data_IF_042142305709
#
_entry.id   IF_042142305709
#
_cell.length_a   1.000
_cell.length_b   1.000
_cell.length_c   1.000
_cell.angle_alpha   90.00
_cell.angle_beta   90.00
_cell.angle_gamma   90.00
#
_symmetry.space_group_name_H-M   'P 1'
#
loop_
_entity.id
_entity.type
_entity.pdbx_description
1 polymer ?
#
# COMPACT_ATOMS: atom_id res chain seq x y z
N UNK A 1 13.61 10.21 -9.62
CA UNK A 1 14.65 9.93 -8.23
C UNK A 1 13.61 10.24 -7.25
N UNK A 2 13.79 9.05 -6.25
CA UNK A 2 12.76 9.44 -5.10
C UNK A 2 13.87 8.99 -3.85
N UNK A 3 13.27 10.12 -2.67
CA UNK A 3 14.04 9.64 -1.95
C UNK A 3 13.05 9.26 -0.21
N UNK A 4 13.12 8.38 0.23
CA UNK A 4 12.51 7.63 1.33
C UNK A 4 13.09 7.65 2.50
N UNK A 5 12.17 8.17 3.46
CA UNK A 5 13.16 7.74 5.11
C UNK A 5 12.13 7.07 6.05
N UNK A 6 12.76 6.16 7.16
CA UNK A 6 11.90 5.92 7.68
C UNK A 6 12.15 6.15 9.35
N UNK A 7 11.36 5.81 10.67
CA UNK A 7 11.20 6.02 11.92
C UNK A 7 12.75 5.61 12.44
N UNK A 8 13.56 4.88 12.10
CA UNK A 8 14.97 4.69 12.45
C UNK A 8 16.25 5.48 11.50
N UNK A 9 15.39 6.56 10.78
CA UNK A 9 16.52 7.25 10.20
C UNK A 9 17.20 6.55 8.65
N UNK A 10 16.87 5.45 8.45
CA UNK A 10 16.93 4.75 7.47
C UNK A 10 16.75 5.05 6.40
N UNK A 11 17.83 5.43 5.62
CA UNK A 11 17.40 6.57 4.10
C UNK A 11 17.19 4.92 2.73
N UNK A 12 16.62 5.58 1.79
CA UNK A 12 16.43 4.95 0.60
C UNK A 12 16.40 5.71 -0.18
N UNK A 13 17.20 5.78 -1.30
CA UNK A 13 17.56 6.44 -2.56
C UNK A 13 17.12 6.17 -3.80
N UNK A 14 16.61 6.38 -4.86
CA UNK A 14 16.43 5.19 -6.23
C UNK A 14 16.43 6.33 -6.98
N UNK A 15 17.22 6.56 -8.17
CA UNK A 15 17.03 7.18 -8.88
C UNK A 15 17.91 6.47 -10.96
N UNK A 16 17.56 6.92 -11.87
CA UNK A 16 17.80 6.53 -13.48
C UNK A 16 18.20 8.04 -13.52
N UNK A 17 19.41 7.96 -14.34
CA UNK A 17 20.29 8.66 -14.46
C UNK A 17 19.46 9.14 -16.19
N UNK A 18 20.07 10.28 -16.41
CA UNK A 18 18.82 10.80 -17.81
C UNK A 18 19.81 9.98 -19.05
N UNK A 19 19.22 9.60 -19.91
CA UNK A 19 19.60 9.09 -21.32
C UNK A 19 19.87 7.40 -20.80
N UNK A 20 19.82 6.95 -19.38
CA UNK A 20 20.55 5.86 -18.98
C UNK A 20 18.82 4.92 -18.85
N UNK A 21 19.09 3.53 -19.02
CA UNK A 21 18.81 2.04 -18.40
C UNK A 21 18.90 1.47 -17.10
N UNK A 22 20.49 2.33 -16.52
CA UNK A 22 20.62 1.89 -15.67
C UNK A 22 19.16 2.56 -14.06
N UNK A 23 19.07 1.41 -13.61
CA UNK A 23 18.21 1.84 -12.56
C UNK A 23 18.92 1.87 -11.04
N UNK A 24 19.46 2.90 -9.74
CA UNK A 24 19.98 2.49 -9.20
C UNK A 24 19.37 3.06 -7.67
N UNK A 25 20.06 2.20 -6.75
CA UNK A 25 19.38 2.48 -5.37
C UNK A 25 20.77 2.42 -4.50
N UNK A 26 20.09 2.93 -3.66
CA UNK A 26 21.23 3.34 -2.43
C UNK A 26 20.64 3.19 -1.00
N UNK A 27 21.24 2.59 -0.33
CA UNK A 27 20.68 2.45 0.87
C UNK A 27 21.55 2.86 2.27
N UNK A 28 20.77 3.52 3.17
CA UNK A 28 22.01 4.11 4.16
C UNK A 28 21.36 4.85 5.61
N UNK A 29 21.95 5.27 6.29
CA UNK A 29 21.57 6.38 7.45
C UNK A 29 21.69 7.59 7.29
N UNK A 30 21.38 8.36 7.94
CA UNK A 30 21.74 9.71 8.15
C UNK A 30 22.98 10.25 8.54
N UNK A 31 23.53 9.72 9.64
CA UNK A 31 24.24 9.57 10.27
C UNK A 31 25.99 8.97 9.33
N UNK A 32 25.39 7.53 9.09
CA UNK A 32 26.97 7.38 8.56
C UNK A 32 26.93 7.05 7.03
N UNK A 33 25.77 7.84 6.33
CA UNK A 33 26.16 8.06 4.75
C UNK A 33 25.67 6.49 4.02
N UNK A 34 25.65 6.24 2.88
CA UNK A 34 25.44 5.32 2.05
C UNK A 34 26.39 3.70 2.53
N UNK A 35 25.70 3.07 2.84
CA UNK A 35 25.95 1.69 3.56
C UNK A 35 25.48 0.56 1.93
N UNK A 36 25.20 0.59 1.46
CA UNK A 36 24.69 -0.32 0.03
C UNK A 36 24.48 0.58 -1.25
N UNK A 37 24.55 0.10 -2.24
CA UNK A 37 24.37 0.50 -3.53
C UNK A 37 24.37 -0.82 -4.32
N UNK A 38 22.80 -0.61 -4.66
CA UNK A 38 22.68 -1.88 -5.89
C UNK A 38 22.60 -0.69 -7.56
N UNK A 39 22.80 -1.17 -8.76
CA UNK A 39 22.51 -1.00 -10.08
C UNK A 39 22.16 -2.41 -10.67
N UNK A 40 21.36 -1.58 -11.31
CA UNK A 40 20.67 -3.43 -12.80
C UNK A 40 20.55 -2.52 -13.39
N UNK A 41 20.73 -2.44 -14.85
CA UNK A 41 20.96 -2.80 -16.11
C UNK A 41 19.88 -3.26 -16.50
N UNK A 42 18.75 -2.47 -16.89
CA UNK A 42 17.34 -2.68 -17.65
C UNK A 42 17.53 -2.68 -18.99
N UNK A 43 16.53 -3.58 -19.71
CA UNK A 43 16.58 -3.31 -21.34
C UNK A 43 16.18 -1.89 -22.05
N UNK A 44 15.46 -0.78 -21.56
CA UNK A 44 15.29 0.02 -21.32
C UNK A 44 14.85 1.39 -20.41
N UNK A 45 15.16 2.80 -20.45
CA UNK A 45 14.74 3.44 -19.25
C UNK A 45 13.15 3.57 -18.77
N UNK A 46 12.07 3.25 -19.45
CA UNK A 46 10.52 2.44 -19.02
C UNK A 46 10.73 1.62 -18.45
N UNK A 47 11.67 0.74 -18.58
CA UNK A 47 11.74 -0.61 -18.11
C UNK A 47 12.58 -0.33 -16.81
N UNK A 48 13.75 0.36 -16.72
CA UNK A 48 14.26 0.71 -15.48
C UNK A 48 13.32 1.49 -14.64
N UNK A 49 12.41 2.42 -15.15
CA UNK A 49 11.66 3.90 -14.57
C UNK A 49 10.14 2.61 -13.35
N UNK A 50 9.69 1.15 -14.10
CA UNK A 50 9.17 0.50 -13.66
C UNK A 50 9.37 -0.20 -12.30
N UNK A 51 10.84 -0.79 -12.99
CA UNK A 51 11.40 -0.86 -11.59
C UNK A 51 11.96 0.04 -10.53
N UNK A 52 11.76 0.95 -10.46
CA UNK A 52 12.18 2.06 -9.56
C UNK A 52 10.80 1.99 -8.96
N UNK A 53 9.87 1.97 -9.40
CA UNK A 53 8.66 2.04 -9.37
C UNK A 53 7.85 1.16 -8.19
N UNK A 54 8.44 0.11 -8.95
CA UNK A 54 7.99 -1.28 -8.24
C UNK A 54 8.77 -1.13 -6.63
N UNK A 55 10.03 -0.59 -6.53
CA UNK A 55 10.97 -0.92 -5.46
C UNK A 55 10.32 0.39 -4.28
N UNK A 56 9.92 1.68 -4.79
CA UNK A 56 9.45 2.50 -3.89
C UNK A 56 8.15 2.26 -3.48
N UNK A 57 6.77 1.55 -3.79
CA UNK A 57 5.60 0.90 -3.41
C UNK A 57 6.59 -0.17 -1.97
N UNK A 58 7.57 -1.26 -2.61
CA UNK A 58 7.83 -2.48 -1.60
C UNK A 58 8.37 -1.67 -0.15
N UNK A 59 9.52 -0.39 -0.75
CA UNK A 59 9.75 0.40 0.61
C UNK A 59 8.76 1.06 1.47
N UNK A 60 7.84 1.48 0.41
CA UNK A 60 6.62 2.37 1.45
C UNK A 60 5.79 1.18 2.26
N UNK A 61 5.76 0.08 1.88
CA UNK A 61 4.94 -0.98 2.53
C UNK A 61 6.23 -1.72 4.14
N UNK A 62 7.32 -1.30 3.48
CA UNK A 62 8.36 -1.36 4.91
C UNK A 62 7.88 0.02 5.97
N UNK A 63 7.42 0.82 5.75
CA UNK A 63 6.99 1.86 6.39
C UNK A 63 7.95 2.77 6.04
N UNK A 64 8.44 3.04 4.95
CA UNK A 64 9.39 4.47 4.67
C UNK A 64 8.74 5.68 4.02
N UNK A 65 8.34 6.40 4.29
CA UNK A 65 7.56 7.71 3.93
C UNK A 65 8.40 8.66 2.95
N UNK A 66 7.77 9.37 2.14
CA UNK A 66 8.96 10.55 1.35
C UNK A 66 9.05 11.34 1.76
N UNK A 67 10.37 11.40 1.94
CA UNK A 67 11.17 12.59 2.21
C UNK A 67 12.08 13.66 1.42
N UNK A 68 12.36 14.83 1.79
CA UNK A 68 13.23 15.87 1.00
C UNK A 68 14.91 15.44 1.42
N UNK A 69 15.24 15.21 0.58
CA UNK A 69 16.82 14.75 0.67
C UNK A 69 17.23 16.30 1.03
N UNK A 70 18.18 16.53 2.03
CA UNK A 70 18.83 17.48 2.75
C UNK A 70 20.30 17.58 2.75
N UNK A 71 20.74 16.03 2.73
CA UNK A 71 22.39 16.06 2.95
C UNK A 71 22.71 14.58 3.01
N UNK A 72 23.39 14.19 2.42
CA UNK A 72 23.79 12.63 2.77
C UNK A 72 25.14 12.18 3.03
N UNK A 73 25.50 11.95 4.00
CA UNK A 73 27.05 12.02 4.35
C UNK A 73 27.68 11.03 3.49
N UNK A 74 29.47 11.59 2.64
CA UNK A 74 30.22 11.08 1.34
C UNK A 74 29.16 10.62 0.63
N UNK A 75 27.82 11.43 -0.23
CA UNK A 75 26.92 10.93 -1.38
C UNK A 75 26.45 12.02 -1.48
N UNK A 76 26.80 12.37 -3.11
CA UNK A 76 26.15 13.31 -3.98
C UNK A 76 25.29 12.68 -4.49
N UNK A 77 23.84 12.65 -4.95
CA UNK A 77 22.90 12.27 -5.74
C UNK A 77 23.05 12.51 -7.20
N UNK A 78 22.75 12.33 -8.21
CA UNK A 78 22.79 12.77 -9.81
C UNK A 78 21.72 14.01 -9.54
N UNK A 79 22.21 14.89 -10.51
CA UNK A 79 21.70 15.72 -10.84
C UNK A 79 20.51 15.59 -12.00
N UNK A 80 20.96 15.24 -13.16
CA UNK A 80 20.43 14.99 -13.77
C UNK A 80 19.49 13.69 -14.12
N UNK A 81 18.43 13.98 -13.71
CA UNK A 81 17.94 12.32 -13.69
C UNK A 81 16.46 12.05 -14.68
N UNK A 82 16.20 10.98 -14.85
CA UNK A 82 15.00 10.60 -15.52
C UNK A 82 13.79 10.65 -14.90
N UNK A 83 13.20 11.42 -15.14
CA UNK A 83 11.49 12.17 -14.61
C UNK A 83 10.15 12.07 -15.37
N UNK A 84 9.54 10.74 -14.72
CA UNK A 84 8.39 10.45 -15.88
C UNK A 84 7.11 10.45 -14.17
N UNK A 85 6.03 10.07 -14.76
CA UNK A 85 4.81 9.49 -13.74
C UNK A 85 5.14 8.69 -13.42
N UNK A 86 4.45 8.75 -12.19
CA UNK A 86 4.70 7.27 -11.15
C UNK A 86 3.45 6.41 -11.83
N UNK A 87 3.96 5.45 -11.88
CA UNK A 87 3.73 4.31 -12.41
C UNK A 87 1.84 3.88 -12.07
N UNK A 88 0.91 4.02 -12.78
CA UNK A 88 -0.38 3.60 -11.91
C UNK A 88 -0.57 2.06 -11.09
N UNK A 89 0.21 1.31 -11.78
CA UNK A 89 -0.11 -0.18 -11.59
C UNK A 89 0.42 -0.47 -9.90
N UNK A 90 1.56 0.10 -9.54
CA UNK A 90 1.67 0.52 -8.47
C UNK A 90 1.52 1.44 -7.14
N UNK A 91 0.10 1.71 -8.05
CA UNK A 91 -0.38 2.91 -6.78
C UNK A 91 -1.18 2.18 -6.14
N UNK A 92 -1.36 2.52 -4.67
CA UNK A 92 -1.96 1.46 -3.63
C UNK A 92 -2.25 2.21 -2.23
N UNK A 93 -3.17 1.92 -1.50
CA UNK A 93 -3.20 2.56 -0.27
C UNK A 93 -1.82 1.43 0.66
N UNK A 94 -1.82 1.56 1.65
CA UNK A 94 -0.60 1.75 2.60
C UNK A 94 -1.49 1.92 4.27
N UNK A 95 -1.45 0.92 4.54
CA UNK A 95 -2.46 0.63 6.25
C UNK A 95 -1.36 0.51 7.15
N UNK A 96 -1.92 1.02 7.98
CA UNK A 96 -0.66 0.87 9.25
C UNK A 96 -1.65 0.35 10.69
N UNK A 97 -1.38 -0.40 10.91
CA UNK A 97 -1.88 -1.11 11.88
C UNK A 97 -1.31 -0.82 13.72
N UNK A 98 -1.80 -0.39 14.37
CA UNK A 98 -0.91 -0.08 15.98
C UNK A 98 -1.22 -1.38 16.48
N UNK A 99 -2.81 -2.62 16.45
CA UNK A 99 -2.65 -3.18 16.80
C UNK A 99 -4.25 -3.76 16.07
N UNK A 100 -3.75 -5.54 16.40
CA UNK A 100 -5.36 -6.22 15.47
C UNK A 100 -5.65 -7.37 15.98
N UNK A 101 -6.61 -7.14 17.02
CA UNK A 101 -7.03 -8.24 17.47
C UNK A 101 -7.42 -9.88 17.06
N UNK A 102 -7.19 -10.61 17.26
CA UNK A 102 -7.82 -11.97 16.49
C UNK A 102 -9.38 -11.80 16.15
N UNK A 103 -10.04 -11.06 17.41
CA UNK A 103 -11.84 -10.62 16.78
C UNK A 103 -11.82 -9.92 16.00
N UNK A 104 -10.98 -9.02 15.85
CA UNK A 104 -11.39 -7.26 14.75
C UNK A 104 -10.60 -8.32 13.63
N UNK A 105 -9.74 -9.24 13.36
CA UNK A 105 -9.66 -9.37 12.24
C UNK A 105 -10.56 -10.58 11.60
N UNK A 106 -11.31 -11.36 12.55
CA UNK A 106 -12.53 -12.31 12.17
C UNK A 106 -13.49 -11.51 12.01
N UNK A 107 -14.13 -10.41 12.69
CA UNK A 107 -15.07 -9.81 11.98
C UNK A 107 -14.66 -9.14 10.67
N UNK A 108 -13.49 -8.82 10.13
CA UNK A 108 -13.07 -8.43 8.98
C UNK A 108 -13.04 -9.38 7.75
N UNK A 109 -12.72 -10.52 8.61
CA UNK A 109 -13.14 -11.91 7.47
C UNK A 109 -14.17 -12.04 6.90
N UNK A 110 -15.23 -12.30 8.27
CA UNK A 110 -16.54 -12.41 7.98
C UNK A 110 -17.24 -11.44 7.13
N UNK A 111 -16.74 -10.16 7.13
CA UNK A 111 -17.09 -9.64 6.23
C UNK A 111 -16.89 -9.71 4.91
N UNK A 112 -15.60 -9.84 4.81
CA UNK A 112 -15.12 -10.63 3.39
C UNK A 112 -16.19 -11.36 2.85
N UNK A 113 -16.20 -12.52 3.55
CA UNK A 113 -17.06 -13.41 2.99
C UNK A 113 -18.78 -13.47 2.81
N UNK A 114 -19.40 -12.49 3.29
CA UNK A 114 -20.67 -11.84 3.39
C UNK A 114 -20.33 -10.92 1.88
N UNK A 115 -19.57 -10.26 1.96
CA UNK A 115 -19.36 -9.60 0.59
C UNK A 115 -19.09 -10.27 -0.87
N UNK A 116 -18.36 -11.19 -0.47
CA UNK A 116 -18.07 -12.47 -1.63
C UNK A 116 -19.59 -12.87 -2.20
N UNK A 117 -20.27 -13.65 -1.31
CA UNK A 117 -21.18 -13.92 -1.68
C UNK A 117 -22.24 -13.03 -1.95
N UNK A 118 -22.23 -11.76 -1.34
CA UNK A 118 -23.65 -10.66 -2.08
C UNK A 118 -23.37 -10.69 -3.31
N UNK A 119 -21.76 -10.16 -3.35
CA UNK A 119 -21.42 -9.83 -4.97
C UNK A 119 -21.42 -10.93 -6.09
N UNK A 120 -21.45 -12.67 -5.53
CA UNK A 120 -21.51 -13.68 -6.36
C UNK A 120 -20.72 -13.51 -8.23
N UNK A 121 -19.26 -13.08 -7.55
CA UNK A 121 -18.38 -12.36 -8.65
C UNK A 121 -17.79 -13.97 -9.04
N UNK A 122 -17.83 -14.60 -10.07
CA UNK A 122 -16.61 -16.16 -10.38
C UNK A 122 -15.63 -15.65 -10.68
N UNK A 123 -15.38 -14.64 -11.07
CA UNK A 123 -13.86 -13.98 -11.29
C UNK A 123 -12.95 -13.43 -10.46
N UNK A 124 -13.81 -13.44 -8.79
CA UNK A 124 -12.64 -13.28 -7.67
C UNK A 124 -13.13 -14.59 -7.19
N UNK A 125 -11.86 -14.73 -6.82
CA UNK A 125 -11.53 -16.16 -6.06
C UNK A 125 -11.10 -15.65 -4.48
N UNK A 126 -11.29 -16.42 -3.31
CA UNK A 126 -11.37 -15.80 -2.19
C UNK A 126 -11.07 -17.18 -1.15
N UNK A 127 -9.87 -16.73 -1.22
CA UNK A 127 -9.75 -17.90 0.11
C UNK A 127 -9.10 -17.30 1.78
N UNK A 128 -9.80 -17.86 2.72
CA UNK A 128 -9.43 -17.80 4.15
C UNK A 128 -9.13 -18.99 5.20
N UNK A 129 -8.73 -18.17 5.99
CA UNK A 129 -8.55 -18.76 7.47
C UNK A 129 -8.81 -18.51 8.19
N UNK A 130 -8.42 -18.93 10.06
CA UNK A 130 -8.49 -18.58 11.03
C UNK A 130 -7.84 -17.01 11.03
N UNK A 131 -6.52 -16.86 10.56
CA UNK A 131 -6.04 -15.74 10.93
C UNK A 131 -5.28 -15.22 9.14
N UNK A 132 -5.88 -15.51 8.37
CA UNK A 132 -5.68 -14.88 6.95
C UNK A 132 -6.83 -14.85 5.95
N UNK A 133 -6.69 -14.17 5.07
CA UNK A 133 -7.56 -14.09 3.47
C UNK A 133 -6.25 -13.89 2.36
N UNK A 134 -6.86 -14.43 1.36
CA UNK A 134 -6.14 -13.71 -0.20
C UNK A 134 -7.32 -14.14 -1.09
N UNK A 135 -7.57 -12.47 -1.81
CA UNK A 135 -8.30 -12.54 -2.47
C UNK A 135 -7.74 -12.35 -4.03
N UNK A 136 -8.09 -12.87 -5.08
CA UNK A 136 -7.80 -12.79 -6.10
C UNK A 136 -8.40 -12.46 -7.44
N UNK A 137 -8.01 -11.83 -8.34
CA UNK A 137 -8.40 -11.39 -9.40
C UNK A 137 -8.13 -11.11 -10.93
N UNK A 138 -8.49 -11.74 -12.27
CA UNK A 138 -7.84 -11.45 -13.16
C UNK A 138 -5.79 -10.95 -12.59
N UNK A 139 -5.35 -12.15 -12.17
CA UNK A 139 -3.77 -12.39 -12.18
C UNK A 139 -3.00 -11.33 -10.95
N UNK A 140 -4.46 -9.85 -10.32
CA UNK A 140 -3.71 -9.53 -8.98
C UNK A 140 -4.16 -10.37 -8.18
N UNK A 141 -3.25 -10.34 -6.82
CA UNK A 141 -3.79 -10.71 -5.40
C UNK A 141 -3.58 -10.23 -4.44
N UNK A 142 -4.49 -9.78 -3.33
CA UNK A 142 -4.01 -9.38 -2.19
C UNK A 142 -4.40 -10.00 -1.06
N UNK A 143 -3.19 -10.45 -0.58
CA UNK A 143 -3.44 -10.91 1.20
C UNK A 143 -2.80 -10.50 1.94
N UNK A 144 -3.66 -10.36 3.11
CA UNK A 144 -3.21 -10.38 4.83
C UNK A 144 -3.44 -12.02 5.67
N UNK A 145 -1.85 -11.77 6.45
CA UNK A 145 -2.05 -12.90 7.21
C UNK A 145 -1.64 -12.43 8.89
N UNK A 146 -2.00 -12.34 9.97
CA UNK A 146 -1.31 -12.40 11.08
C UNK A 146 -0.65 -13.89 11.51
N UNK A 147 0.26 -13.67 12.40
CA UNK A 147 1.27 -14.41 12.98
C UNK A 147 0.59 -14.61 13.85
N UNK A 148 0.47 -16.29 13.78
CA UNK A 148 0.08 -16.84 15.52
C UNK A 148 1.38 -16.83 16.35
N UNK A 149 1.04 -16.82 17.59
CA UNK A 149 1.98 -16.90 19.04
C UNK A 149 3.24 -18.30 18.53
N UNK A 150 2.28 -18.86 18.22
CA UNK A 150 3.33 -20.38 17.73
C UNK A 150 4.21 -20.40 16.85
N UNK A 151 3.56 -19.44 15.81
CA UNK A 151 4.37 -19.69 14.55
C UNK A 151 5.96 -18.59 15.31
N UNK A 152 5.43 -17.04 15.59
CA UNK A 152 6.38 -16.39 16.06
C UNK A 152 7.08 -16.65 17.39
N UNK A 153 6.64 -17.55 18.10
CA UNK A 153 7.77 -18.46 18.93
C UNK A 153 8.83 -19.04 18.35
N UNK A 154 8.41 -20.05 17.04
CA UNK A 154 9.56 -20.62 16.29
C UNK A 154 10.29 -20.39 15.90
N UNK A 155 9.99 -18.40 15.71
CA UNK A 155 11.29 -17.99 14.80
C UNK A 155 12.63 -17.44 15.68
N UNK A 156 13.66 -17.37 14.95
CA UNK A 156 15.13 -17.36 15.55
C UNK A 156 15.08 -15.82 16.40
N UNK A 157 15.97 -15.89 17.66
CA UNK A 157 15.85 -14.55 18.40
C UNK A 157 16.33 -13.74 17.51
N UNK A 158 17.20 -13.74 16.78
CA UNK A 158 17.43 -11.90 15.81
C UNK A 158 16.47 -12.09 14.72
N UNK A 159 15.62 -12.91 14.40
CA UNK A 159 14.36 -12.03 13.32
C UNK A 159 13.17 -11.42 14.46
N UNK A 160 12.92 -12.07 15.63
CA UNK A 160 12.21 -11.33 16.42
C UNK A 160 12.46 -9.94 17.17
N UNK A 161 13.22 -9.42 17.18
CA UNK A 161 14.24 -8.57 17.45
C UNK A 161 14.26 -7.56 16.17
N UNK A 162 14.49 -7.81 15.13
CA UNK A 162 14.43 -7.01 13.71
C UNK A 162 12.84 -6.65 13.57
N UNK A 163 12.49 -7.96 13.42
CA UNK A 163 10.54 -7.51 12.94
C UNK A 163 9.60 -7.29 14.23
N UNK A 164 10.59 -7.26 15.87
CA UNK A 164 9.63 -6.22 16.61
C UNK A 164 9.82 -4.89 16.68
N UNK A 165 11.30 -3.97 16.08
CA UNK A 165 11.58 -3.22 16.21
C UNK A 165 11.49 -2.57 14.69
N UNK A 166 10.55 -3.25 13.57
CA UNK A 166 10.76 -2.87 12.57
C UNK A 166 8.84 -2.36 12.12
N UNK A 167 8.40 -3.31 13.39
CA UNK A 167 6.97 -4.00 13.33
C UNK A 167 5.80 -4.09 11.95
N UNK A 168 7.26 -5.06 11.35
CA UNK A 168 7.37 -5.30 10.01
C UNK A 168 7.90 -6.92 9.75
N UNK A 169 7.16 -7.68 8.93
CA UNK A 169 7.83 -8.66 8.41
C UNK A 169 7.91 -8.88 7.19
N UNK A 170 6.70 -8.68 6.64
CA UNK A 170 6.78 -7.86 5.04
C UNK A 170 5.35 -7.41 4.70
N UNK A 171 5.08 -7.24 4.02
CA UNK A 171 3.86 -5.79 3.27
C UNK A 171 2.80 -6.75 3.02
N UNK A 172 2.45 -8.39 3.61
CA UNK A 172 1.09 -9.31 3.87
C UNK A 172 1.10 -9.33 5.43
N UNK A 173 1.96 -9.92 5.69
CA UNK A 173 2.25 -10.00 7.61
C UNK A 173 2.60 -9.57 8.49
N UNK A 174 1.47 -9.31 9.36
CA UNK A 174 1.31 -8.78 10.18
C UNK A 174 1.75 -9.16 11.64
N UNK A 175 2.56 -8.76 12.59
CA UNK A 175 3.27 -9.01 14.17
C UNK A 175 2.14 -10.49 14.77
N UNK A 176 1.98 -11.46 16.02
CA UNK A 176 1.00 -11.48 16.53
C UNK A 176 -0.09 -10.55 17.59
N UNK A 177 0.41 -9.56 17.78
CA UNK A 177 -0.21 -8.81 18.61
C UNK A 177 -0.99 -7.70 16.96
N UNK A 178 -1.37 -8.26 15.51
CA UNK A 178 -1.95 -7.61 14.69
C UNK A 178 -1.02 -5.86 14.33
N UNK A 179 0.29 -6.13 14.80
CA UNK A 179 0.75 -4.89 14.53
C UNK A 179 1.96 -5.03 13.09
N UNK A 180 1.40 -3.90 12.28
CA UNK A 180 2.18 -4.15 11.22
C UNK A 180 1.95 -3.06 10.02
N UNK A 181 2.71 -2.78 9.23
CA UNK A 181 2.26 -2.40 7.69
C UNK A 181 1.50 -3.69 6.69
N UNK A 182 0.56 -2.57 5.94
CA UNK A 182 0.05 -3.75 4.56
C UNK A 182 0.02 -3.06 3.76
N UNK A 183 0.45 -3.21 2.74
CA UNK A 183 0.02 -2.72 1.06
C UNK A 183 -0.79 -3.69 -0.16
N UNK A 184 -1.65 -2.70 -0.88
CA UNK A 184 -2.05 -3.52 -1.49
C UNK A 184 -2.15 -2.49 -2.77
N UNK A 185 -1.93 -2.57 -4.32
CA UNK A 185 -2.23 -2.00 -5.17
C UNK A 185 -3.99 -1.69 -5.54
N UNK A 186 -3.98 -0.34 -5.30
CA UNK A 186 -5.37 0.12 -6.35
C UNK A 186 -5.47 -0.03 -7.55
N UNK A 187 -5.17 -1.12 -8.00
CA UNK A 187 -5.62 -0.91 -9.52
C UNK A 187 -6.61 -0.45 -10.39
N UNK A 188 -7.56 0.03 -9.07
CA UNK A 188 -9.10 0.13 -9.59
C UNK A 188 -9.98 -0.52 -10.36
N UNK A 189 -10.06 -1.59 -9.35
CA UNK A 189 -10.42 -2.85 -10.05
C UNK A 189 -11.48 -3.47 -8.56
N UNK A 190 -12.43 -4.52 -8.92
CA UNK A 190 -13.53 -5.00 -8.17
C UNK A 190 -12.94 -5.32 -6.59
N UNK A 191 -11.35 -5.99 -6.48
CA UNK A 191 -10.75 -5.74 -4.96
C UNK A 191 -10.66 -5.03 -3.79
N UNK A 192 -10.86 -3.45 -4.27
CA UNK A 192 -11.30 -2.40 -3.94
C UNK A 192 -12.13 -3.02 -3.10
N UNK A 193 -13.45 -3.11 -3.59
CA UNK A 193 -14.76 -3.28 -3.09
C UNK A 193 -14.93 -4.23 -1.55
N UNK A 194 -14.02 -5.40 -1.73
CA UNK A 194 -13.48 -6.49 -0.40
C UNK A 194 -12.53 -5.54 0.26
N UNK A 195 -11.48 -5.22 0.33
CA UNK A 195 -10.39 -4.85 0.68
C UNK A 195 -11.15 -3.42 1.32
N UNK A 196 -12.21 -2.82 1.11
CA UNK A 196 -12.78 -1.53 1.93
C UNK A 196 -13.28 -1.92 2.74
N UNK A 197 -14.34 -3.14 2.50
CA UNK A 197 -15.50 -3.88 3.06
C UNK A 197 -14.33 -4.15 4.27
N UNK A 198 -13.20 -5.00 4.03
CA UNK A 198 -12.49 -5.71 5.21
C UNK A 198 -12.26 -4.19 6.07
N UNK A 199 -11.26 -3.34 5.69
CA UNK A 199 -11.09 -2.42 6.36
C UNK A 199 -11.77 -1.54 6.87
N UNK A 200 -13.56 -1.45 6.93
CA UNK A 200 -14.52 -0.97 7.27
C UNK A 200 -14.55 -1.26 8.37
N UNK A 201 -15.10 -3.08 8.80
CA UNK A 201 -15.78 -3.73 9.62
C UNK A 201 -14.63 -4.22 10.29
N UNK A 202 -13.31 -4.27 9.88
CA UNK A 202 -12.19 -4.08 11.24
C UNK A 202 -12.03 -2.91 12.13
N UNK A 203 -12.17 -1.31 11.47
CA UNK A 203 -12.70 -0.38 12.72
C UNK A 203 -14.00 -0.43 13.20
N UNK A 204 -15.04 -0.88 12.78
CA UNK A 204 -16.62 -1.11 13.62
C UNK A 204 -15.75 -1.82 14.29
N UNK A 205 -15.00 -3.07 14.63
CA UNK A 205 -14.88 -3.99 15.59
C UNK A 205 -13.75 -3.04 16.33
N UNK A 206 -13.46 -1.56 16.28
CA UNK A 206 -12.49 -1.27 17.44
C UNK A 206 -11.25 -1.32 16.96
N UNK A 207 -10.67 -1.77 15.68
CA UNK A 207 -9.01 -1.41 15.63
C UNK A 207 -8.80 -0.06 15.47
N UNK A 208 -7.63 0.55 15.40
CA UNK A 208 -7.01 1.55 15.26
C UNK A 208 -5.74 1.44 14.24
N UNK A 209 -6.00 2.10 12.89
CA UNK A 209 -4.60 1.80 11.84
C UNK A 209 -4.98 3.17 11.10
N UNK A 210 -4.25 3.50 10.42
CA UNK A 210 -3.84 4.76 9.52
C UNK A 210 -4.54 3.87 8.11
N UNK A 211 -4.94 4.68 6.94
CA UNK A 211 -4.51 4.31 5.71
C UNK A 211 -4.72 5.41 4.53
N UNK A 212 -2.97 5.72 4.00
CA UNK A 212 -3.06 6.53 3.01
C UNK A 212 -2.34 6.15 1.84
N UNK A 213 -2.96 6.94 0.53
CA UNK A 213 -2.78 6.60 -0.67
C UNK A 213 -1.64 7.52 -1.56
N UNK A 214 -1.22 6.82 -2.15
CA UNK A 214 0.03 7.64 -2.74
C UNK A 214 -0.42 8.79 -3.31
N UNK A 215 -1.73 9.36 -4.00
CA UNK A 215 -2.13 10.92 -4.29
C UNK A 215 -2.56 12.08 -3.13
N UNK A 216 -1.83 11.70 -1.68
CA UNK A 216 -2.71 12.38 -0.84
C UNK A 216 -4.28 12.25 -0.30
N UNK A 217 -4.21 10.91 -1.01
CA UNK A 217 -5.74 10.14 -0.90
C UNK A 217 -5.62 9.76 0.79
N UNK A 218 -6.45 10.42 1.24
CA UNK A 218 -7.11 9.49 2.83
C UNK A 218 -8.29 9.20 2.32
N UNK A 219 -7.92 7.61 3.29
CA UNK A 219 -9.27 6.64 2.87
C UNK A 219 -9.95 6.58 4.61
N UNK A 220 -11.03 6.89 4.03
CA UNK A 220 -12.50 7.35 5.15
C UNK A 220 -12.75 5.14 5.39
N UNK A 221 -12.69 4.77 6.35
CA UNK A 221 -13.24 3.03 6.73
C UNK A 221 -14.12 3.04 6.78
N UNK A 222 -15.07 4.25 7.47
CA UNK A 222 -16.25 3.77 8.12
C UNK A 222 -17.73 3.85 7.30
N UNK A 223 -17.29 3.75 5.91
CA UNK A 223 -18.47 3.98 4.91
C UNK A 223 -17.46 2.72 3.54
N UNK A 224 -18.02 1.83 2.78
CA UNK A 224 -16.77 1.21 2.31
C UNK A 224 -16.59 1.74 1.15
N UNK A 225 -18.00 2.11 0.33
CA UNK A 225 -18.41 2.95 -0.78
C UNK A 225 -19.10 4.49 -0.36
N UNK A 226 -18.96 5.67 -1.80
CA UNK A 226 -19.77 6.87 -1.91
C UNK A 226 -20.05 6.38 -3.36
N UNK A 227 -20.86 6.63 -3.38
CA UNK A 227 -21.76 6.62 -4.80
C UNK A 227 -21.06 7.52 -5.49
N UNK A 228 -20.76 8.84 -5.00
CA UNK A 228 -20.00 9.31 -6.50
C UNK A 228 -18.38 9.50 -6.72
N UNK A 229 -17.96 8.33 -5.44
CA UNK A 229 -16.88 7.60 -5.65
C UNK A 229 -16.74 6.85 -6.35
N UNK A 230 -17.90 5.74 -6.10
CA UNK A 230 -18.02 4.49 -7.21
C UNK A 230 -18.17 5.10 -8.75
N UNK A 231 -19.18 5.92 -8.83
CA UNK A 231 -19.58 6.30 -10.46
C UNK A 231 -18.36 6.62 -10.96
N UNK A 232 -17.08 7.07 -10.78
CA UNK A 232 -15.99 7.31 -10.45
C UNK A 232 -14.91 6.45 -11.09
N UNK A 233 -15.34 5.46 -10.66
CA UNK A 233 -14.28 4.51 -10.83
C UNK A 233 -14.07 4.11 -12.42
N UNK A 234 -12.70 3.64 -12.54
CA UNK A 234 -12.95 2.57 -14.10
C UNK A 234 -13.54 1.41 -14.26
N UNK A 235 -13.73 0.72 -12.93
CA UNK A 235 -14.03 -0.94 -12.64
C UNK A 235 -16.27 -0.63 -13.27
N UNK A 236 -16.29 0.66 -12.34
CA UNK A 236 -17.63 0.69 -12.68
C UNK A 236 -18.08 1.32 -14.07
N UNK A 237 -16.97 1.89 -15.05
CA UNK A 237 -17.28 1.91 -16.37
C UNK A 237 -17.39 0.47 -16.92
N UNK A 238 -16.13 -0.01 -16.85
CA UNK A 238 -16.43 -1.07 -17.27
C UNK A 238 -17.51 -2.85 -17.00
N UNK A 239 -18.04 -2.18 -15.82
CA UNK A 239 -19.49 -2.81 -15.47
C UNK A 239 -20.63 -2.55 -15.01
N UNK A 240 -21.25 -1.31 -15.32
CA UNK A 240 -21.95 -0.88 -14.47
C UNK A 240 -23.13 -1.51 -13.67
N UNK A 241 -23.05 -2.93 -14.04
CA UNK A 241 -24.19 -3.72 -13.08
C UNK A 241 -23.49 -3.73 -12.15
N UNK A 242 -22.39 -3.24 -11.06
CA UNK A 242 -21.43 -3.37 -10.17
C UNK A 242 -22.59 -2.29 -9.15
N UNK A 243 -22.16 -1.19 -9.56
CA UNK A 243 -23.15 -0.46 -9.15
C UNK A 243 -24.47 -0.63 -8.41
N UNK A 244 -25.46 -1.56 -9.24
CA UNK A 244 -26.75 -1.74 -8.44
C UNK A 244 -26.78 -3.21 -7.48
N UNK A 245 -25.52 -3.89 -7.84
CA UNK A 245 -24.79 -5.66 -6.96
C UNK A 245 -24.99 -4.42 -5.64
N UNK A 246 -23.66 -3.15 -5.54
CA UNK A 246 -23.41 -2.56 -4.09
C UNK A 246 -24.43 -1.87 -3.69
N UNK A 247 -25.06 -1.37 -4.09
CA UNK A 247 -26.82 -1.15 -3.58
C UNK A 247 -27.81 -2.10 -2.92
N UNK A 248 -27.99 -3.29 -3.95
CA UNK A 248 -27.99 -3.91 -3.12
C UNK A 248 -27.61 -5.31 -1.61
N UNK A 249 -26.58 -4.94 -2.14
CA UNK A 249 -25.80 -6.05 -1.19
C UNK A 249 -25.46 -4.33 0.30
N UNK A 250 -26.09 -3.08 0.43
CA UNK A 250 -26.20 -2.46 1.11
C UNK A 250 -24.54 -1.78 1.57
N UNK A 251 -23.74 -1.66 0.63
CA UNK A 251 -22.30 -1.41 0.37
C UNK A 251 -22.49 0.07 0.52
N UNK A 252 -23.07 0.61 -0.30
CA UNK A 252 -22.86 1.50 -0.90
C UNK A 252 -23.67 3.13 0.64
N UNK A 253 -22.68 3.90 0.73
CA UNK A 253 -23.19 4.92 1.79
C UNK A 253 -24.11 5.67 1.07
N UNK A 254 -25.32 6.42 1.92
CA UNK A 254 -25.65 7.56 1.74
C UNK A 254 -24.75 9.10 1.67
N UNK A 255 -24.88 10.00 0.74
CA UNK A 255 -24.17 11.22 0.34
C UNK A 255 -23.95 11.98 1.62
N UNK A 256 -22.37 12.12 1.65
CA UNK A 256 -22.09 12.78 2.74
C UNK A 256 -21.02 13.34 2.49
N UNK A 257 -21.51 14.66 1.36
CA UNK A 257 -20.24 15.27 0.84
C UNK A 257 -19.37 16.35 1.54
N UNK A 258 -18.20 15.53 2.41
CA UNK A 258 -17.32 16.28 2.55
C UNK A 258 -16.14 16.40 1.52
N UNK A 259 -16.91 17.56 0.64
CA UNK A 259 -15.90 18.81 -0.07
C UNK A 259 -14.71 18.98 0.56
N UNK A 260 -13.50 18.35 0.56
CA UNK A 260 -12.36 19.22 1.09
C UNK A 260 -11.65 20.02 -0.32
N UNK A 261 -11.58 21.24 0.08
CA UNK A 261 -11.57 21.96 -0.87
C UNK A 261 -10.15 21.55 -1.61
N UNK A 262 -10.21 21.26 -3.20
CA UNK A 262 -9.01 20.79 -4.07
C UNK A 262 -7.86 21.77 -3.55
N UNK A 263 -6.87 20.74 -2.91
CA UNK A 263 -5.30 22.21 -3.02
C UNK A 263 -5.59 22.43 -4.34
N UNK A 264 -5.61 24.08 -4.62
CA UNK A 264 -5.35 25.07 -5.48
C UNK A 264 -4.19 24.54 -6.01
N UNK A 265 -4.06 24.34 -7.33
CA UNK A 265 -2.84 23.83 -8.52
C UNK A 265 -1.79 24.54 -8.42
N UNK A 266 -1.38 25.39 -7.27
CA UNK A 266 -0.14 25.66 -7.75
C UNK A 266 0.84 24.67 -8.33
N UNK A 267 0.78 25.20 -9.34
CA UNK A 267 1.79 24.51 -10.27
C UNK A 267 3.43 24.37 -9.69
N UNK A 268 3.66 23.05 -9.49
CA UNK A 268 5.49 23.03 -9.31
C UNK A 268 6.31 23.06 -10.32
N UNK A 269 6.48 23.69 -10.83
CA UNK A 269 7.49 23.96 -11.67
C UNK A 269 8.77 24.26 -10.83
N UNK A 270 9.48 22.85 -10.83
CA UNK A 270 10.81 23.19 -10.21
C UNK A 270 11.58 23.21 -11.32
N UNK A 271 12.67 24.62 -11.39
CA UNK A 271 13.32 25.25 -12.08
C UNK A 271 14.00 25.52 -10.37
N UNK A 272 15.45 25.29 -10.23
CA UNK A 272 16.41 25.78 -9.82
C UNK A 272 17.26 24.92 -8.74
#
# INVERSE_FOLDING_TARGET
>A
MFYLENASRRFFLGFIEKDSSVFTAVEGTREKGVCSKEEMLCASPEDAWYQLSALVCRKRAEGFIPATVTSISNYVPPTDVFMDAFVMEFTGVYVQFSELSDEQLAAGIRRLQEVHAALGRKDVRLAVTDNSFELASNGASVKVCKLTQQEWDSMPARAKDLFGDRKSIDSSTLLPSGAGNWWFGTQSGVLDIYLRAFLGEVWNAGARFTASGDFNWEFQHKKPFDVDAVSRMNWYQDDPSLLNLLNQSGLLGGVTLVVKPAPVATGFELFL
#
